data_IF_883588106893
#
_entry.id   IF_883588106893
#
_cell.length_a   1.000
_cell.length_b   1.000
_cell.length_c   1.000
_cell.angle_alpha   90.00
_cell.angle_beta   90.00
_cell.angle_gamma   90.00
#
_symmetry.space_group_name_H-M   'P 1'
#
loop_
_entity.id
_entity.type
_entity.pdbx_description
1 polymer ?
#
# COMPACT_ATOMS: atom_id res chain seq x y z
N UNK A 1 -10.48 22.38 6.96
CA UNK A 1 -9.26 22.82 6.83
C UNK A 1 -8.87 22.49 5.61
N UNK A 2 -8.61 23.46 5.06
CA UNK A 2 -7.56 23.43 3.31
C UNK A 2 -5.97 22.81 3.28
N UNK A 3 -5.85 22.27 2.45
CA UNK A 3 -4.40 21.94 1.99
C UNK A 3 -4.07 22.37 0.64
N UNK A 4 -2.61 22.81 0.15
CA UNK A 4 -1.89 22.36 -0.48
C UNK A 4 -2.18 20.98 -0.80
N UNK A 5 -2.74 20.18 -1.79
CA UNK A 5 -2.22 18.66 -2.73
C UNK A 5 -1.08 18.63 -3.18
N UNK A 6 -0.28 19.46 -3.74
CA UNK A 6 1.21 18.94 -3.70
C UNK A 6 2.40 18.96 -2.71
N UNK A 7 2.10 20.00 -1.88
CA UNK A 7 2.88 20.11 -0.32
C UNK A 7 2.61 18.52 0.26
N UNK A 8 0.80 18.10 0.23
CA UNK A 8 0.49 16.79 1.25
C UNK A 8 1.19 15.53 0.22
N UNK A 9 1.19 15.51 -0.93
CA UNK A 9 1.71 14.37 -1.72
C UNK A 9 3.11 14.00 -1.26
N UNK A 10 4.12 15.69 -1.59
CA UNK A 10 5.82 15.56 -2.01
C UNK A 10 6.08 14.93 -0.05
N UNK A 11 5.25 15.49 0.95
CA UNK A 11 5.31 14.87 2.25
C UNK A 11 4.88 13.71 2.64
N UNK A 12 4.04 12.84 1.85
CA UNK A 12 3.43 11.40 2.00
C UNK A 12 5.02 10.98 1.53
N UNK A 13 5.33 11.16 0.23
CA UNK A 13 6.32 10.23 -0.46
C UNK A 13 7.62 10.40 0.61
N UNK A 14 7.99 11.47 1.19
CA UNK A 14 8.93 11.26 1.85
C UNK A 14 8.87 11.09 2.86
N UNK A 15 7.49 11.00 3.60
CA UNK A 15 7.50 9.75 4.83
C UNK A 15 7.82 8.17 4.29
N UNK A 16 6.85 7.74 3.42
CA UNK A 16 7.13 6.64 3.45
C UNK A 16 8.91 6.37 2.34
N UNK A 17 9.45 6.85 2.07
CA UNK A 17 10.81 7.28 1.86
C UNK A 17 11.63 6.75 2.96
N UNK A 18 11.19 8.13 4.20
CA UNK A 18 11.41 7.24 5.49
C UNK A 18 11.02 6.17 5.96
N UNK A 19 10.17 5.54 5.79
CA UNK A 19 9.86 4.31 6.49
C UNK A 19 11.04 3.26 5.67
N UNK A 20 11.53 3.35 4.45
CA UNK A 20 12.64 2.73 3.52
C UNK A 20 11.97 2.20 2.57
N UNK A 21 10.69 2.43 2.12
CA UNK A 21 10.15 2.39 0.59
C UNK A 21 11.00 2.80 -0.43
N UNK A 22 11.17 2.36 -1.45
CA UNK A 22 11.18 2.38 -2.81
C UNK A 22 11.12 3.80 -3.17
N UNK A 23 11.97 4.79 -3.88
CA UNK A 23 11.36 5.99 -4.48
C UNK A 23 10.16 5.88 -5.38
N UNK A 24 10.04 4.68 -6.13
CA UNK A 24 9.02 4.66 -7.32
C UNK A 24 7.64 4.10 -6.45
N UNK A 25 7.59 3.23 -5.13
CA UNK A 25 6.53 2.84 -4.41
C UNK A 25 6.11 4.16 -3.68
N UNK A 26 7.09 5.10 -3.06
CA UNK A 26 6.48 5.98 -2.14
C UNK A 26 5.67 6.49 -2.86
N UNK A 27 5.70 7.52 -4.46
CA UNK A 27 5.42 8.14 -5.19
C UNK A 27 4.17 7.23 -5.82
N UNK A 28 4.15 6.13 -5.88
CA UNK A 28 2.78 5.39 -5.93
C UNK A 28 1.73 5.66 -5.06
N UNK A 29 2.45 5.21 -3.55
CA UNK A 29 1.48 5.79 -2.34
C UNK A 29 0.98 6.80 -2.21
N UNK A 30 2.13 8.06 -2.05
CA UNK A 30 1.71 9.35 -2.28
C UNK A 30 0.09 9.71 -3.33
N UNK A 31 0.14 9.47 -4.49
CA UNK A 31 -0.53 9.75 -6.04
C UNK A 31 -1.66 9.21 -5.23
N UNK A 32 -1.87 7.67 -4.59
CA UNK A 32 -2.98 7.10 -4.57
C UNK A 32 -4.03 8.36 -3.31
N UNK A 33 -3.18 7.89 -2.20
CA UNK A 33 -3.65 8.94 -0.85
C UNK A 33 -4.23 10.31 -1.13
N UNK A 34 -3.56 11.14 -2.02
CA UNK A 34 -3.64 12.44 -2.90
C UNK A 34 -5.10 12.08 -3.28
N UNK A 35 -4.98 11.34 -4.05
CA UNK A 35 -6.08 11.10 -5.32
C UNK A 35 -7.46 10.86 -4.43
N UNK A 36 -7.35 9.97 -3.28
CA UNK A 36 -8.83 9.42 -2.83
C UNK A 36 -8.81 10.34 -1.96
N UNK A 37 -8.28 11.57 -1.35
CA UNK A 37 -8.78 12.45 -0.47
C UNK A 37 -9.18 13.67 -1.29
N UNK A 38 -8.92 13.63 -2.71
CA UNK A 38 -9.27 15.48 -3.93
C UNK A 38 -10.59 14.57 -3.75
N UNK A 39 -10.73 13.22 -3.99
CA UNK A 39 -11.92 12.59 -4.62
C UNK A 39 -13.24 12.67 -3.27
N UNK A 40 -12.96 13.48 -2.33
CA UNK A 40 -13.38 12.69 -0.83
C UNK A 40 -13.74 12.06 -0.81
N UNK A 41 -12.91 10.65 -0.84
CA UNK A 41 -13.21 9.26 0.08
C UNK A 41 -12.09 9.39 1.07
N UNK A 42 -12.73 10.29 2.09
CA UNK A 42 -11.66 10.77 3.10
C UNK A 42 -11.60 9.18 4.07
N UNK A 43 -12.29 8.09 4.34
CA UNK A 43 -11.88 6.84 4.60
C UNK A 43 -10.75 6.20 4.00
N UNK A 44 -10.05 6.61 2.72
CA UNK A 44 -8.79 6.03 2.26
C UNK A 44 -8.24 7.04 1.74
N UNK A 45 -8.21 8.30 2.53
CA UNK A 45 -7.23 9.40 2.56
C UNK A 45 -6.01 9.60 3.61
N UNK A 46 -5.82 11.09 3.55
CA UNK A 46 -4.76 11.32 4.36
C UNK A 46 -5.21 10.85 6.06
N UNK A 47 -6.36 11.09 6.30
CA UNK A 47 -6.68 10.20 7.30
C UNK A 47 -6.48 9.37 8.02
N UNK A 48 -6.37 8.12 6.97
CA UNK A 48 -5.79 7.03 7.32
C UNK A 48 -4.01 6.63 7.69
N UNK A 49 -3.26 7.65 7.38
CA UNK A 49 -1.34 7.35 7.32
C UNK A 49 -1.23 7.08 8.94
N UNK A 50 -2.10 8.04 9.72
CA UNK A 50 -2.01 6.70 11.74
C UNK A 50 -2.34 6.06 11.50
N UNK A 51 -2.84 5.08 10.99
CA UNK A 51 -3.18 3.29 10.75
C UNK A 51 -1.97 2.66 10.38
N UNK A 52 -1.56 3.60 9.44
CA UNK A 52 -0.44 2.79 7.97
C UNK A 52 0.41 2.72 9.25
N UNK A 53 0.61 3.62 9.55
CA UNK A 53 2.28 3.95 10.51
C UNK A 53 2.20 2.98 11.37
N UNK A 54 1.18 2.58 12.26
CA UNK A 54 0.76 1.83 13.14
C UNK A 54 0.85 0.38 12.94
N UNK A 55 0.85 0.33 11.62
CA UNK A 55 0.78 -1.16 10.71
C UNK A 55 2.26 -1.21 10.58
N UNK A 56 2.98 -0.70 9.69
CA UNK A 56 4.04 -0.05 9.50
C UNK A 56 5.29 -0.51 10.44
N UNK A 57 5.03 -0.06 11.49
CA UNK A 57 5.54 0.27 13.20
C UNK A 57 5.75 -1.05 14.19
N UNK A 58 4.15 -1.67 13.41
CA UNK A 58 3.62 -2.72 14.09
C UNK A 58 4.67 -4.14 13.53
N UNK A 59 5.52 -4.04 12.68
CA UNK A 59 5.90 -4.90 11.49
C UNK A 59 5.48 -5.53 10.94
N UNK A 60 3.61 -5.21 10.71
CA UNK A 60 2.81 -5.99 9.72
C UNK A 60 3.07 -6.22 8.01
N UNK A 61 3.90 -5.39 7.83
CA UNK A 61 3.80 -4.72 6.41
C UNK A 61 5.46 -4.88 6.04
N UNK A 62 5.53 -5.87 5.47
CA UNK A 62 6.79 -5.96 4.74
C UNK A 62 7.24 -4.89 3.32
N UNK A 63 7.91 -3.88 3.42
CA UNK A 63 8.53 -2.84 2.61
C UNK A 63 9.24 -3.29 1.54
N UNK A 64 9.82 -4.65 1.61
CA UNK A 64 10.28 -4.75 0.09
C UNK A 64 9.40 -5.97 -0.39
N UNK A 65 7.91 -6.45 -0.18
CA UNK A 65 7.28 -7.61 -0.36
C UNK A 65 6.96 -7.58 -1.95
N UNK A 66 7.43 -8.09 -2.64
CA UNK A 66 7.20 -8.24 -4.55
C UNK A 66 6.33 -9.39 -4.26
N UNK A 67 4.70 -8.95 -5.13
CA UNK A 67 4.07 -9.64 -5.75
C UNK A 67 4.55 -11.06 -6.59
N UNK A 68 4.61 -12.30 -6.15
CA UNK A 68 4.01 -13.65 -6.48
C UNK A 68 3.28 -14.17 -7.49
N UNK A 69 2.80 -14.42 -8.62
CA UNK A 69 1.63 -14.85 -8.96
C UNK A 69 2.26 -16.40 -8.85
N UNK A 70 1.48 -17.21 -7.99
CA UNK A 70 1.58 -18.89 -7.18
C UNK A 70 0.54 -19.85 -8.33
N UNK A 71 -0.17 -19.13 -9.50
CA UNK A 71 -1.07 -19.68 -9.84
C UNK A 71 -1.57 -18.96 -11.07
N UNK A 72 -1.54 -19.79 -12.42
CA UNK A 72 -2.04 -19.15 -13.62
C UNK A 72 -3.10 -20.21 -13.94
N UNK A 73 -4.07 -19.36 -14.89
CA UNK A 73 -4.84 -19.96 -16.10
C UNK A 73 -5.24 -18.71 -17.24
N UNK A 74 -5.83 -19.63 -18.26
CA UNK A 74 -5.79 -18.81 -19.63
C UNK A 74 -6.62 -17.12 -19.63
N UNK A 75 -7.61 -17.24 -18.28
CA UNK A 75 -8.58 -16.03 -17.98
C UNK A 75 -8.46 -15.80 -16.40
N UNK A 76 -7.54 -16.11 -15.65
CA UNK A 76 -7.59 -15.85 -14.30
C UNK A 76 -5.85 -15.83 -13.37
N UNK A 77 -5.54 -15.30 -12.68
CA UNK A 77 -4.13 -15.41 -11.58
C UNK A 77 -4.24 -15.67 -10.27
N UNK A 78 -3.75 -16.42 -9.57
CA UNK A 78 -3.47 -15.64 -8.08
C UNK A 78 -2.20 -15.28 -7.56
N UNK A 79 -2.13 -14.52 -6.90
CA UNK A 79 -1.48 -13.65 -6.52
C UNK A 79 -1.00 -13.82 -5.17
N UNK A 80 0.32 -13.96 -4.52
CA UNK A 80 0.64 -14.05 -3.23
C UNK A 80 1.19 -12.43 -2.93
N UNK A 81 0.65 -11.66 -2.42
CA UNK A 81 1.18 -10.41 -1.73
C UNK A 81 1.79 -10.90 0.00
N UNK A 82 3.42 -10.98 -0.26
CA UNK A 82 3.75 -11.26 0.88
C UNK A 82 4.14 -10.38 2.28
N UNK A 83 2.83 -10.21 2.85
CA UNK A 83 2.29 -9.25 3.48
C UNK A 83 3.15 -10.40 5.16
N UNK A 84 4.08 -9.77 5.99
CA UNK A 84 4.46 -10.50 7.15
C UNK A 84 3.97 -10.77 7.87
N UNK A 85 3.07 -11.51 8.16
CA UNK A 85 2.22 -11.97 9.72
C UNK A 85 1.77 -13.53 9.22
N UNK A 86 1.77 -14.13 8.13
CA UNK A 86 2.26 -15.88 8.20
C UNK A 86 2.70 -16.32 7.26
N UNK A 87 4.50 -16.83 7.90
CA UNK A 87 4.82 -18.35 7.68
C UNK A 87 4.04 -19.05 8.44
N UNK A 88 2.70 -20.09 7.61
CA UNK A 88 2.65 -20.96 7.70
C UNK A 88 2.17 -21.15 6.03
N UNK A 89 2.81 -21.95 5.34
CA UNK A 89 2.77 -22.82 3.75
C UNK A 89 1.22 -22.68 3.36
N UNK A 90 0.08 -22.20 3.84
CA UNK A 90 -1.37 -22.31 3.32
C UNK A 90 -1.96 -21.11 4.13
N UNK A 91 -2.16 -20.05 4.19
CA UNK A 91 -3.72 -19.27 4.10
C UNK A 91 -3.88 -18.24 3.46
N UNK A 92 -4.65 -17.77 2.81
CA UNK A 92 -5.63 -16.86 2.29
C UNK A 92 -5.29 -16.49 0.67
N UNK A 93 -5.84 -17.31 -0.28
CA UNK A 93 -6.05 -17.21 -1.63
C UNK A 93 -7.42 -15.46 -1.71
N UNK A 94 -6.38 -14.75 -2.14
CA UNK A 94 -6.75 -13.37 -2.65
C UNK A 94 -6.96 -13.83 -4.16
N UNK A 95 -8.40 -14.24 -4.17
CA UNK A 95 -8.63 -14.48 -5.79
C UNK A 95 -8.73 -13.14 -6.44
N UNK A 96 -7.78 -12.82 -7.26
CA UNK A 96 -8.03 -11.80 -8.11
C UNK A 96 -8.70 -12.63 -9.36
N UNK A 97 -9.86 -11.96 -9.29
CA UNK A 97 -10.82 -12.71 -11.02
C UNK A 97 -10.58 -11.04 -11.44
N UNK A 98 -9.62 -11.11 -12.79
CA UNK A 98 -9.67 -9.77 -13.81
C UNK A 98 -10.86 -9.76 -14.79
#
# INVERSE_FOLDING_TARGET
MRYDSQKVHDWVQELYQAYGFEAQDAQAVAKMITYTDLHGIASHGIQRLSMYDRFIQAGKIDLHAQPEIVFETHVSAVVDLACQLSKPRNSFLGRISV
#
